data_IF_715724712850
#
_entry.id   IF_715724712850
#
_cell.length_a   1.000
_cell.length_b   1.000
_cell.length_c   1.000
_cell.angle_alpha   90.00
_cell.angle_beta   90.00
_cell.angle_gamma   90.00
#
_symmetry.space_group_name_H-M   'P 1'
#
loop_
_entity.id
_entity.type
_entity.pdbx_description
1 polymer ?
#
# COMPACT_ATOMS: atom_id res chain seq x y z
N UNK A 1 -20.09 38.40 -56.10
CA UNK A 1 -18.78 37.91 -55.01
C UNK A 1 -19.57 38.41 -53.89
N UNK A 2 -19.19 37.65 -52.82
CA UNK A 2 -19.27 35.90 -52.21
C UNK A 2 -19.32 36.25 -50.84
N UNK A 3 -20.31 35.57 -49.96
CA UNK A 3 -20.76 35.74 -48.60
C UNK A 3 -19.55 34.99 -47.86
N UNK A 4 -18.49 35.44 -47.10
CA UNK A 4 -17.61 35.07 -46.17
C UNK A 4 -18.55 34.15 -44.81
N UNK A 5 -18.20 32.27 -45.35
CA UNK A 5 -19.23 32.37 -44.20
C UNK A 5 -18.76 31.91 -42.72
N UNK A 6 -19.13 31.84 -41.65
CA UNK A 6 -18.71 31.40 -40.46
C UNK A 6 -17.77 29.47 -40.14
N UNK A 7 -16.62 30.32 -39.42
CA UNK A 7 -15.67 29.50 -39.08
C UNK A 7 -15.42 29.26 -37.73
N UNK A 8 -16.14 30.08 -37.15
CA UNK A 8 -16.29 30.44 -35.35
C UNK A 8 -16.68 29.24 -34.93
N UNK A 9 -17.68 28.20 -35.16
CA UNK A 9 -18.61 27.10 -34.49
C UNK A 9 -17.62 25.74 -33.69
N UNK A 10 -16.90 25.38 -34.63
CA UNK A 10 -15.82 24.13 -34.74
C UNK A 10 -15.05 24.26 -33.92
N UNK A 11 -14.46 25.52 -33.66
CA UNK A 11 -13.40 25.39 -32.64
C UNK A 11 -13.43 25.28 -31.39
N UNK A 12 -14.98 26.15 -30.83
CA UNK A 12 -15.35 25.46 -29.20
C UNK A 12 -15.24 24.34 -28.83
N UNK A 13 -15.88 23.58 -29.78
CA UNK A 13 -16.38 22.20 -29.43
C UNK A 13 -15.26 21.29 -29.13
N UNK A 14 -14.23 21.22 -29.97
CA UNK A 14 -12.66 20.71 -29.88
C UNK A 14 -12.25 21.27 -28.82
N UNK A 15 -12.15 22.61 -28.34
CA UNK A 15 -11.52 22.92 -27.29
C UNK A 15 -12.29 22.63 -25.80
N UNK A 16 -13.73 22.33 -26.01
CA UNK A 16 -14.66 21.89 -24.86
C UNK A 16 -14.02 20.33 -24.85
N UNK A 17 -13.97 19.45 -25.83
CA UNK A 17 -13.59 18.08 -25.51
C UNK A 17 -12.25 17.59 -25.22
N UNK A 18 -11.34 18.85 -25.41
CA UNK A 18 -10.02 18.82 -25.33
C UNK A 18 -10.00 19.27 -23.76
N UNK A 19 -10.54 20.11 -23.19
CA UNK A 19 -10.60 20.37 -21.99
C UNK A 19 -11.29 19.23 -20.58
N UNK A 20 -12.18 18.63 -21.44
CA UNK A 20 -12.86 17.41 -20.38
C UNK A 20 -11.90 16.33 -20.26
N UNK A 21 -11.08 15.67 -21.70
CA UNK A 21 -10.23 15.03 -21.91
C UNK A 21 -8.76 15.47 -20.77
N UNK A 22 -8.53 16.65 -20.24
CA UNK A 22 -7.42 16.74 -20.16
C UNK A 22 -8.25 16.60 -18.46
N UNK A 23 -8.93 17.14 -18.02
CA UNK A 23 -9.94 17.30 -16.79
C UNK A 23 -9.95 15.80 -16.10
N UNK A 24 -10.13 14.39 -17.15
CA UNK A 24 -10.56 13.44 -16.89
C UNK A 24 -9.16 12.42 -16.73
N UNK A 25 -8.44 13.27 -16.97
CA UNK A 25 -6.45 12.50 -17.00
C UNK A 25 -6.24 12.87 -15.42
N UNK A 26 -6.55 14.65 -15.08
CA UNK A 26 -6.27 15.01 -13.94
C UNK A 26 -6.54 14.55 -12.57
N UNK A 27 -7.43 13.91 -12.77
CA UNK A 27 -8.80 13.48 -11.52
C UNK A 27 -8.67 11.22 -11.43
N UNK A 28 -7.93 10.77 -12.52
CA UNK A 28 -7.04 9.64 -12.67
C UNK A 28 -5.54 9.20 -12.04
N UNK A 29 -4.92 10.64 -12.42
CA UNK A 29 -3.71 10.96 -11.15
C UNK A 29 -3.75 10.82 -10.17
N UNK A 30 -4.59 12.01 -9.25
CA UNK A 30 -4.78 12.08 -7.82
C UNK A 30 -5.39 10.51 -7.17
N UNK A 31 -6.64 10.03 -7.77
CA UNK A 31 -6.88 8.60 -7.23
C UNK A 31 -5.51 7.50 -7.31
N UNK A 32 -4.95 7.43 -8.60
CA UNK A 32 -3.92 6.30 -8.17
C UNK A 32 -2.74 6.71 -7.02
N UNK A 33 -2.83 7.80 -6.33
CA UNK A 33 -1.71 8.24 -5.82
C UNK A 33 -2.27 8.21 -4.03
N UNK A 34 -3.74 8.19 -4.44
CA UNK A 34 -4.46 7.78 -2.85
C UNK A 34 -4.14 6.09 -2.34
N UNK A 35 -4.29 5.45 -3.65
CA UNK A 35 -4.05 3.83 -3.61
C UNK A 35 -2.96 3.57 -2.66
N UNK A 36 -1.89 4.17 -3.11
CA UNK A 36 -0.42 3.92 -3.10
C UNK A 36 -0.15 4.36 -1.57
N UNK A 37 -0.45 5.57 -1.15
CA UNK A 37 -0.37 5.79 -0.19
C UNK A 37 -1.16 5.31 1.14
N UNK A 38 -2.42 4.39 0.69
CA UNK A 38 -2.98 3.83 1.64
C UNK A 38 -1.90 2.54 1.93
N UNK A 39 -1.30 2.14 0.83
CA UNK A 39 -0.65 0.65 0.77
C UNK A 39 0.35 0.94 1.51
N UNK A 40 0.77 2.04 1.37
CA UNK A 40 2.09 2.22 2.67
C UNK A 40 1.73 2.02 3.68
N UNK A 41 0.55 3.04 4.14
CA UNK A 41 0.29 3.14 5.48
C UNK A 41 0.02 1.54 6.07
N UNK A 42 -0.69 0.86 5.26
CA UNK A 42 -0.50 -0.74 5.74
C UNK A 42 0.50 -1.35 6.48
N UNK A 43 1.76 -1.30 5.22
CA UNK A 43 2.75 -1.94 4.95
C UNK A 43 3.50 -1.38 6.83
N UNK A 44 3.21 -0.21 6.79
CA UNK A 44 3.77 0.36 7.99
C UNK A 44 3.20 0.04 9.20
N UNK A 45 2.04 -0.06 9.20
CA UNK A 45 1.15 -1.02 10.37
C UNK A 45 1.40 -2.05 10.53
N UNK A 46 1.28 -2.80 9.40
CA UNK A 46 2.09 -4.40 9.69
C UNK A 46 3.60 -4.81 10.60
N UNK A 47 4.03 -3.62 10.00
CA UNK A 47 5.68 -3.16 10.84
C UNK A 47 5.56 -3.04 11.74
N UNK A 48 4.89 -2.17 12.45
CA UNK A 48 4.76 -1.94 13.68
C UNK A 48 3.93 -3.07 14.79
N UNK A 49 3.45 -3.75 14.36
CA UNK A 49 2.91 -4.89 14.70
C UNK A 49 3.82 -5.79 14.71
N UNK A 50 5.21 -6.25 13.77
CA UNK A 50 6.05 -6.96 13.85
C UNK A 50 7.06 -6.47 14.84
N UNK A 51 7.22 -5.46 14.99
CA UNK A 51 8.76 -4.65 16.10
C UNK A 51 7.90 -4.36 17.58
N UNK A 52 6.59 -4.51 17.59
CA UNK A 52 5.87 -4.40 19.38
C UNK A 52 5.46 -6.05 19.67
N UNK A 53 5.89 -6.69 18.79
CA UNK A 53 5.44 -8.46 18.82
C UNK A 53 6.88 -9.52 19.11
N UNK A 54 8.03 -8.45 18.72
CA UNK A 54 9.49 -8.61 18.33
C UNK A 54 10.16 -9.20 19.76
N UNK A 55 10.36 -10.29 19.91
CA UNK A 55 11.06 -10.82 21.12
C UNK A 55 12.24 -10.12 21.72
N UNK A 56 12.44 -9.71 22.80
CA UNK A 56 14.22 -9.52 23.12
C UNK A 56 14.76 -9.94 23.01
N UNK A 57 15.75 -9.52 22.71
CA UNK A 57 17.44 -10.35 22.18
C UNK A 57 18.48 -9.40 22.54
N UNK A 58 19.42 -9.49 23.29
CA UNK A 58 20.35 -9.17 24.12
C UNK A 58 21.07 -8.28 22.68
N UNK A 59 22.22 -9.53 22.41
CA UNK A 59 23.10 -8.94 21.13
C UNK A 59 23.86 -9.81 20.52
N UNK A 60 23.88 -10.09 18.91
CA UNK A 60 24.62 -10.35 17.99
C UNK A 60 26.32 -10.45 18.47
N UNK A 61 26.87 -12.20 18.64
CA UNK A 61 27.81 -12.40 18.85
C UNK A 61 28.60 -12.89 17.93
N UNK A 62 29.25 -11.90 16.94
CA UNK A 62 29.98 -12.00 15.77
C UNK A 62 31.89 -12.79 15.93
N UNK A 63 31.74 -12.99 17.13
CA UNK A 63 33.04 -13.20 17.60
C UNK A 63 33.65 -15.15 16.91
N UNK A 64 33.89 -15.13 15.74
CA UNK A 64 34.51 -16.26 15.35
C UNK A 64 35.43 -17.26 16.05
N UNK A 65 36.33 -16.22 16.01
CA UNK A 65 38.22 -16.86 16.09
C UNK A 65 38.47 -16.65 17.72
N UNK A 66 39.28 -17.77 18.20
CA UNK A 66 39.79 -17.40 19.25
C UNK A 66 41.47 -17.03 19.05
N UNK A 67 42.37 -16.00 19.71
CA UNK A 67 43.28 -15.82 19.93
C UNK A 67 44.26 -16.78 20.68
N UNK A 68 45.56 -16.58 20.95
CA UNK A 68 46.36 -17.39 21.63
C UNK A 68 46.61 -17.21 23.23
N UNK A 69 45.85 -16.24 23.74
CA UNK A 69 45.22 -16.23 25.45
C UNK A 69 43.95 -17.12 25.76
N UNK A 70 42.95 -18.02 24.56
CA UNK A 70 42.01 -18.16 24.20
C UNK A 70 40.60 -17.16 24.77
N UNK A 71 40.78 -16.12 24.27
CA UNK A 71 39.52 -15.30 24.22
C UNK A 71 39.34 -15.13 22.68
N UNK A 72 37.97 -14.98 22.65
CA UNK A 72 37.85 -15.01 21.66
C UNK A 72 37.67 -13.40 20.90
N UNK A 73 38.12 -13.40 19.49
CA UNK A 73 38.33 -12.17 18.44
C UNK A 73 37.22 -11.86 17.83
N UNK A 74 36.72 -10.49 17.30
CA UNK A 74 35.66 -9.97 16.73
C UNK A 74 34.77 -8.91 17.31
N UNK A 75 33.21 -8.94 16.68
CA UNK A 75 32.53 -7.48 16.90
C UNK A 75 30.82 -8.77 17.85
N UNK A 76 30.53 -7.73 18.71
CA UNK A 76 29.57 -7.83 19.08
C UNK A 76 28.54 -6.34 18.95
N UNK A 77 27.55 -6.82 18.53
CA UNK A 77 26.62 -5.37 18.42
C UNK A 77 25.79 -5.73 18.77
N UNK A 78 24.78 -4.84 19.16
CA UNK A 78 23.30 -5.14 19.64
C UNK A 78 21.93 -4.75 18.72
N UNK A 79 21.48 -5.96 19.23
CA UNK A 79 20.66 -6.68 18.16
C UNK A 79 19.66 -5.19 17.57
N UNK A 80 19.15 -4.75 18.34
CA UNK A 80 18.16 -3.49 17.61
C UNK A 80 19.25 -2.58 16.65
N UNK A 81 20.28 -2.35 16.27
CA UNK A 81 20.97 -1.86 15.86
C UNK A 81 22.18 -2.34 14.48
N UNK A 82 21.43 -3.67 14.62
CA UNK A 82 21.77 -4.80 13.99
C UNK A 82 21.09 -5.00 12.57
N UNK A 83 21.64 -5.13 11.18
CA UNK A 83 20.98 -5.09 10.33
C UNK A 83 19.85 -6.98 10.32
N UNK A 84 20.33 -7.38 10.80
CA UNK A 84 19.77 -8.76 11.31
C UNK A 84 17.87 -8.14 11.82
N UNK A 85 18.05 -7.36 12.44
CA UNK A 85 16.81 -7.24 12.81
C UNK A 85 15.94 -6.57 11.20
N UNK A 86 15.94 -5.97 10.90
CA UNK A 86 15.16 -5.54 9.82
C UNK A 86 14.90 -7.06 8.42
N UNK A 87 16.43 -7.83 8.55
CA UNK A 87 15.89 -9.02 7.85
C UNK A 87 15.00 -9.78 8.21
N UNK A 88 14.65 -10.20 8.94
CA UNK A 88 14.27 -10.76 10.11
C UNK A 88 12.86 -10.37 10.02
N UNK A 89 12.57 -8.98 10.04
CA UNK A 89 11.12 -8.15 10.03
C UNK A 89 10.35 -8.13 8.50
N UNK A 90 11.28 -7.98 7.75
CA UNK A 90 10.64 -7.94 6.13
C UNK A 90 10.61 -9.65 5.57
N UNK A 91 11.17 -10.35 6.02
CA UNK A 91 11.23 -11.62 5.79
C UNK A 91 9.82 -12.39 5.48
N UNK A 92 9.38 -12.01 6.38
CA UNK A 92 7.71 -12.95 6.32
C UNK A 92 6.43 -11.62 5.66
N UNK A 93 7.06 -10.30 5.90
CA UNK A 93 6.30 -9.09 5.40
C UNK A 93 4.95 -9.03 4.44
N UNK A 94 5.54 -9.68 3.59
CA UNK A 94 4.61 -9.50 2.15
C UNK A 94 4.10 -10.82 2.54
N UNK A 95 4.14 -11.95 3.25
CA UNK A 95 3.18 -12.88 3.23
C UNK A 95 1.93 -12.28 3.93
N UNK A 96 2.27 -11.39 5.17
CA UNK A 96 1.33 -10.71 5.47
C UNK A 96 0.61 -9.94 5.26
N UNK A 97 0.80 -9.27 4.20
CA UNK A 97 0.37 -8.27 3.44
C UNK A 97 -0.80 -8.83 2.27
N UNK A 98 -0.80 -10.38 2.16
CA UNK A 98 -1.90 -10.99 0.99
C UNK A 98 -3.32 -10.94 2.13
N UNK A 99 -3.04 -10.67 3.74
CA UNK A 99 -4.15 -11.11 4.41
C UNK A 99 -5.33 -9.41 4.28
N UNK A 100 -4.49 -8.38 3.49
CA UNK A 100 -5.26 -7.06 3.62
C UNK A 100 -5.83 -6.96 1.85
N UNK A 101 -7.28 -6.20 1.89
CA UNK A 101 -8.04 -6.02 0.65
C UNK A 101 -8.45 -4.63 0.76
N UNK A 102 -8.52 -3.82 -0.58
CA UNK A 102 -8.38 -2.60 -0.87
C UNK A 102 -9.42 -2.18 -0.39
N UNK A 103 -10.39 -1.95 0.50
CA UNK A 103 -11.70 -1.00 0.81
C UNK A 103 -12.54 0.10 0.37
N UNK A 104 -13.71 0.93 -0.04
CA UNK A 104 -14.17 1.98 0.19
C UNK A 104 -14.31 2.45 1.82
N UNK A 105 -13.94 3.05 2.37
CA UNK A 105 -14.49 3.55 3.70
C UNK A 105 -15.57 4.37 3.51
N UNK A 106 -16.60 5.16 4.32
CA UNK A 106 -17.91 5.94 4.07
C UNK A 106 -17.68 6.85 3.53
N UNK A 107 -16.39 7.66 4.13
CA UNK A 107 -15.85 9.12 3.76
C UNK A 107 -15.49 9.14 2.15
N UNK A 108 -15.66 7.50 1.37
CA UNK A 108 -15.07 7.53 -0.14
C UNK A 108 -13.91 7.33 -0.02
N UNK A 109 -13.54 7.50 0.49
CA UNK A 109 -11.30 7.00 0.84
C UNK A 109 -11.19 5.27 0.86
N UNK A 110 -10.04 5.63 0.19
CA UNK A 110 -9.74 3.91 0.33
C UNK A 110 -8.46 3.41 1.24
N UNK A 111 -9.21 2.33 1.69
CA UNK A 111 -8.29 1.85 2.69
C UNK A 111 -8.12 0.75 2.92
N UNK A 112 -6.93 0.09 3.11
CA UNK A 112 -6.28 -1.16 3.48
C UNK A 112 -6.65 -1.56 4.84
N UNK A 113 -7.57 -3.37 4.44
CA UNK A 113 -7.78 -3.74 5.69
C UNK A 113 -7.67 -5.09 6.54
N UNK A 114 -7.62 -5.32 6.48
CA UNK A 114 -6.55 -6.86 7.42
C UNK A 114 -8.16 -8.09 7.45
N UNK A 115 -7.95 -8.90 6.35
CA UNK A 115 -9.42 -10.10 6.40
C UNK A 115 -8.97 -10.84 7.53
N UNK A 116 -9.52 -10.88 8.61
CA UNK A 116 -9.30 -12.37 9.03
C UNK A 116 -9.92 -13.28 8.76
N UNK A 117 -10.65 -13.41 7.47
CA UNK A 117 -11.31 -14.54 7.08
C UNK A 117 -12.17 -14.41 6.02
N UNK A 118 -11.42 -15.00 4.97
CA UNK A 118 -11.30 -14.91 3.12
C UNK A 118 -13.28 -15.51 3.43
N UNK A 119 -13.25 -16.55 3.75
CA UNK A 119 -14.76 -16.88 3.64
C UNK A 119 -15.48 -16.44 3.94
N UNK A 120 -15.53 -15.81 4.75
CA UNK A 120 -16.65 -14.85 5.41
C UNK A 120 -16.82 -13.77 4.84
N UNK A 121 -15.49 -13.40 4.38
CA UNK A 121 -15.82 -11.69 3.27
C UNK A 121 -16.34 -12.01 2.18
N UNK A 122 -15.93 -12.87 1.35
CA UNK A 122 -16.76 -13.25 0.25
C UNK A 122 -18.38 -13.79 0.39
N UNK A 123 -19.31 -13.82 1.44
CA UNK A 123 -20.05 -14.02 1.86
C UNK A 123 -20.65 -13.19 2.06
N UNK A 124 -20.57 -12.16 2.54
CA UNK A 124 -20.82 -10.96 2.94
C UNK A 124 -20.80 -9.69 2.09
N UNK A 125 -19.81 -10.35 0.87
CA UNK A 125 -19.87 -9.07 -0.42
C UNK A 125 -20.67 -10.02 -1.12
N UNK A 126 -20.93 -11.55 -1.48
CA UNK A 126 -22.50 -11.49 -2.08
C UNK A 126 -23.58 -10.87 -1.40
N UNK A 127 -23.72 -10.84 0.03
CA UNK A 127 -24.96 -10.59 0.40
C UNK A 127 -25.02 -9.35 0.04
N UNK A 128 -23.80 -8.54 0.23
CA UNK A 128 -24.38 -6.90 0.10
C UNK A 128 -24.73 -6.74 -1.36
N UNK A 129 -23.87 -7.24 -2.40
CA UNK A 129 -24.57 -7.19 -4.22
C UNK A 129 -25.62 -7.78 -4.21
N UNK A 130 -26.23 -8.67 -3.49
CA UNK A 130 -27.58 -9.22 -3.86
C UNK A 130 -28.63 -8.34 -3.17
N UNK A 131 -28.16 -7.57 -2.03
CA UNK A 131 -29.59 -6.70 -1.66
C UNK A 131 -29.20 -5.53 -2.59
N UNK A 132 -28.40 -5.04 -3.16
CA UNK A 132 -28.24 -3.65 -4.32
C UNK A 132 -28.73 -3.74 -5.42
N UNK A 133 -28.74 -5.41 -5.61
CA UNK A 133 -29.65 -6.06 -7.15
C UNK A 133 -30.70 -5.91 -7.05
N UNK A 134 -31.34 -6.05 -5.51
CA UNK A 134 -32.95 -6.25 -5.28
C UNK A 134 -34.06 -4.78 -5.08
N UNK A 135 -32.69 -3.80 -4.88
CA UNK A 135 -33.17 -2.52 -4.77
C UNK A 135 -33.44 -1.96 -5.46
N UNK A 136 -33.02 -1.84 -6.67
CA UNK A 136 -33.38 -1.31 -7.99
C UNK A 136 -34.23 -1.92 -8.81
#
# INVERSE_FOLDING_TARGET
MEPRRATRRRSGTVLLLLAAILAAAAGASASAIGDKCAACKAVAAELEIGISSEKPRNHLDLRNRLNSKGQREGKVIDYRVSELRIVELLDDLCDKMQDYTLQKSESGEKEWVKVANWSSFQTGYWRKLRTSLRSG
#
